data_IF_827728188263
#
_entry.id   IF_827728188263
#
_cell.length_a   1.000
_cell.length_b   1.000
_cell.length_c   1.000
_cell.angle_alpha   90.00
_cell.angle_beta   90.00
_cell.angle_gamma   90.00
#
_symmetry.space_group_name_H-M   'P 1'
#
loop_
_entity.id
_entity.type
_entity.pdbx_description
1 polymer ?
#
# COMPACT_ATOMS: atom_id res chain seq x y z
N UNK A 1 -1.80 5.91 2.30
CA UNK A 1 -3.22 6.57 2.99
C UNK A 1 -3.18 7.14 4.59
N UNK A 2 -3.78 7.88 4.63
CA UNK A 2 -4.21 8.72 6.10
C UNK A 2 -4.50 7.75 7.14
N UNK A 3 -4.28 7.61 8.25
CA UNK A 3 -4.61 7.10 9.46
C UNK A 3 -6.17 6.73 9.72
N UNK A 4 -6.82 7.87 9.89
CA UNK A 4 -8.53 7.64 9.50
C UNK A 4 -9.19 6.70 8.17
N UNK A 5 -8.64 6.63 7.16
CA UNK A 5 -8.54 6.21 6.08
C UNK A 5 -8.63 4.42 5.90
N UNK A 6 -7.61 4.54 7.16
CA UNK A 6 -7.04 2.56 7.59
C UNK A 6 -7.94 2.24 8.53
N UNK A 7 -8.22 3.22 9.69
CA UNK A 7 -9.42 2.69 10.47
C UNK A 7 -10.60 2.46 9.74
N UNK A 8 -10.92 3.41 9.08
CA UNK A 8 -12.43 3.16 8.03
C UNK A 8 -12.38 2.20 7.18
N UNK A 9 -11.43 1.82 6.55
CA UNK A 9 -11.33 0.38 5.85
C UNK A 9 -11.13 -0.39 6.53
N UNK A 10 -10.81 -0.78 7.79
CA UNK A 10 -10.29 -2.08 8.94
C UNK A 10 -12.00 -1.96 9.55
N UNK A 11 -12.55 -1.12 10.08
CA UNK A 11 -13.65 -0.88 10.39
C UNK A 11 -14.73 -2.02 9.73
N UNK A 12 -14.80 -1.68 8.02
CA UNK A 12 -15.52 -1.75 7.26
C UNK A 12 -15.63 -3.20 7.27
N UNK A 13 -14.51 -3.64 7.11
CA UNK A 13 -13.93 -5.55 7.41
C UNK A 13 -14.77 -5.94 8.29
N UNK A 14 -14.31 -5.51 9.45
CA UNK A 14 -14.61 -5.91 10.74
C UNK A 14 -16.35 -5.89 10.49
N UNK A 15 -17.04 -4.65 10.29
CA UNK A 15 -18.52 -4.86 9.94
C UNK A 15 -19.47 -5.74 9.40
N UNK A 16 -18.70 -6.56 8.27
CA UNK A 16 -18.83 -7.21 7.24
C UNK A 16 -18.55 -8.99 8.25
N UNK A 17 -17.10 -8.89 9.07
CA UNK A 17 -16.68 -9.78 9.32
C UNK A 17 -18.29 -10.06 10.81
N UNK A 18 -18.34 -9.74 11.81
CA UNK A 18 -19.47 -9.43 12.53
C UNK A 18 -20.76 -9.90 12.24
N UNK A 19 -21.27 -9.50 11.03
CA UNK A 19 -22.26 -10.16 9.99
C UNK A 19 -21.97 -11.47 10.03
N UNK A 20 -20.92 -12.32 9.48
CA UNK A 20 -20.58 -14.00 8.99
C UNK A 20 -20.81 -14.38 10.40
N UNK A 21 -19.65 -14.16 11.10
CA UNK A 21 -19.65 -14.69 12.26
C UNK A 21 -20.81 -14.95 13.68
N UNK A 22 -22.21 -13.61 13.32
CA UNK A 22 -23.27 -13.42 13.97
C UNK A 22 -22.43 -12.81 15.10
N UNK A 23 -21.97 -11.82 15.36
CA UNK A 23 -21.39 -10.94 16.59
C UNK A 23 -21.98 -9.82 16.74
N UNK A 24 -22.62 -9.19 17.51
CA UNK A 24 -23.74 -8.73 18.00
C UNK A 24 -22.62 -7.22 17.41
N UNK A 25 -23.29 -6.27 17.67
CA UNK A 25 -22.91 -4.72 17.19
C UNK A 25 -21.69 -4.16 18.51
N UNK A 26 -20.96 -4.28 18.74
CA UNK A 26 -19.82 -3.91 19.19
C UNK A 26 -20.08 -3.30 21.02
N UNK A 27 -21.42 -1.93 20.81
CA UNK A 27 -21.80 -1.45 22.05
C UNK A 27 -22.46 -2.61 22.34
N UNK A 28 -23.09 -4.12 22.16
CA UNK A 28 -24.12 -5.14 22.33
C UNK A 28 -23.22 -5.93 23.38
N UNK A 29 -21.87 -6.26 21.92
CA UNK A 29 -21.03 -7.59 22.56
C UNK A 29 -19.64 -7.27 23.46
N UNK A 30 -19.27 -5.64 23.37
CA UNK A 30 -18.03 -5.41 23.77
C UNK A 30 -17.18 -5.64 23.05
N UNK A 31 -17.09 -6.97 21.93
CA UNK A 31 -15.99 -7.48 21.21
C UNK A 31 -15.34 -6.30 20.32
N UNK A 32 -13.91 -5.99 21.04
CA UNK A 32 -12.97 -5.13 20.14
C UNK A 32 -12.96 -5.73 18.06
N UNK A 33 -13.02 -4.81 17.20
CA UNK A 33 -12.72 -5.34 15.72
C UNK A 33 -11.56 -5.98 15.96
N UNK A 34 -10.09 -5.38 16.85
CA UNK A 34 -9.01 -6.96 16.79
C UNK A 34 -9.61 -7.65 16.84
N UNK A 35 -10.40 -8.53 18.27
CA UNK A 35 -10.86 -9.28 18.34
C UNK A 35 -11.66 -10.25 17.23
N UNK A 36 -12.59 -9.89 16.39
CA UNK A 36 -13.27 -9.80 15.52
C UNK A 36 -12.33 -10.18 14.37
N UNK A 37 -11.02 -9.79 13.74
CA UNK A 37 -10.17 -9.68 13.08
C UNK A 37 -9.28 -10.92 13.50
N UNK A 38 -8.64 -11.96 14.71
CA UNK A 38 -8.09 -12.08 15.38
C UNK A 38 -8.97 -13.54 15.27
N UNK A 39 -10.57 -13.68 15.73
CA UNK A 39 -11.30 -14.81 15.79
C UNK A 39 -11.62 -15.07 14.07
N UNK A 40 -11.32 -13.65 12.81
CA UNK A 40 -11.21 -14.19 11.39
C UNK A 40 -10.57 -15.09 11.09
N UNK A 41 -8.82 -15.25 11.63
CA UNK A 41 -7.52 -15.56 11.30
C UNK A 41 -7.34 -14.49 9.73
N UNK A 42 -7.68 -12.87 9.82
CA UNK A 42 -8.17 -12.02 8.89
C UNK A 42 -6.85 -11.09 9.15
N UNK A 43 -6.18 -10.65 8.74
CA UNK A 43 -5.34 -9.47 8.33
C UNK A 43 -6.11 -8.23 7.87
N UNK A 44 -5.97 -7.21 8.72
CA UNK A 44 -6.25 -5.83 8.65
C UNK A 44 -6.60 -5.80 6.73
N UNK A 45 -7.35 -5.52 5.96
CA UNK A 45 -8.01 -5.19 4.81
C UNK A 45 -6.83 -3.70 4.03
N UNK A 46 -6.38 -2.86 4.87
CA UNK A 46 -5.57 -1.53 4.61
C UNK A 46 -4.39 -2.43 4.91
N UNK A 47 -3.58 -3.36 5.26
CA UNK A 47 -2.75 -4.08 5.04
C UNK A 47 -2.92 -4.66 3.72
N UNK A 48 -3.35 -5.64 3.63
CA UNK A 48 -3.66 -5.89 2.24
C UNK A 48 -3.89 -5.13 1.24
N UNK A 49 -4.41 -4.25 1.16
CA UNK A 49 -4.26 -3.09 0.36
C UNK A 49 -3.33 -2.51 -0.12
N UNK A 50 -2.47 -1.77 1.15
CA UNK A 50 -1.38 -1.73 0.94
C UNK A 50 -0.26 -2.52 0.16
N UNK A 51 -0.24 -3.74 0.48
CA UNK A 51 0.44 -4.59 -0.59
C UNK A 51 0.32 -4.73 -1.17
N UNK A 52 -0.64 -5.07 -2.02
CA UNK A 52 -1.19 -5.27 -3.58
C UNK A 52 -1.23 -3.80 -4.32
N UNK A 53 -1.20 -2.50 -3.29
CA UNK A 53 -0.55 -1.75 -4.23
C UNK A 53 1.20 -1.35 -4.09
N UNK A 54 2.15 -2.04 -3.26
CA UNK A 54 3.31 -1.76 -3.23
C UNK A 54 3.67 -2.76 -4.24
N UNK A 55 3.37 -3.82 -4.35
CA UNK A 55 3.45 -5.45 -5.58
C UNK A 55 2.87 -4.14 -7.08
N UNK A 56 1.97 -3.63 -7.32
CA UNK A 56 1.71 -3.42 -7.92
C UNK A 56 2.69 -2.08 -8.61
N UNK A 57 3.15 -1.24 -7.93
CA UNK A 57 4.29 -0.21 -7.77
C UNK A 57 5.48 -0.48 -8.16
N UNK A 58 6.03 -2.44 -7.67
CA UNK A 58 7.02 -2.74 -8.26
C UNK A 58 6.59 -3.09 -9.56
N UNK A 59 5.96 -3.49 -9.63
CA UNK A 59 5.53 -4.36 -11.22
C UNK A 59 5.31 -3.23 -12.37
N UNK A 60 5.03 -2.03 -12.28
CA UNK A 60 4.63 -0.85 -12.83
C UNK A 60 6.65 -0.02 -13.08
N UNK A 61 7.48 -0.05 -12.24
CA UNK A 61 8.50 0.34 -12.22
C UNK A 61 9.13 -1.27 -12.45
N UNK A 62 9.33 -2.03 -12.73
CA UNK A 62 10.07 -3.25 -13.45
C UNK A 62 9.40 -3.25 -15.00
N UNK A 63 8.64 -2.71 -15.47
CA UNK A 63 8.37 -2.52 -16.73
C UNK A 63 9.75 -1.60 -17.76
N UNK A 64 9.60 -2.21 -18.66
CA UNK A 64 10.35 -1.16 -20.03
C UNK A 64 9.98 -0.12 -20.42
N UNK A 65 10.94 0.64 -19.91
CA UNK A 65 10.92 2.33 -20.56
C UNK A 65 10.34 2.52 -21.29
N UNK A 66 10.17 1.93 -22.39
CA UNK A 66 8.84 2.09 -23.19
C UNK A 66 7.54 1.77 -23.28
N UNK A 67 7.55 1.49 -21.66
CA UNK A 67 6.00 0.95 -21.83
C UNK A 67 5.17 2.06 -21.36
N UNK A 68 4.00 2.46 -22.25
CA UNK A 68 3.64 3.92 -22.03
C UNK A 68 2.71 3.98 -20.51
N UNK A 69 2.56 2.71 -20.02
CA UNK A 69 2.02 2.47 -18.11
C UNK A 69 3.10 3.14 -17.59
N UNK A 70 4.46 2.45 -17.58
CA UNK A 70 5.29 3.02 -16.90
C UNK A 70 5.76 4.86 -17.26
N UNK A 71 5.19 5.11 -18.45
CA UNK A 71 5.71 6.35 -18.80
C UNK A 71 5.03 7.49 -18.35
N UNK A 72 3.56 7.15 -17.71
CA UNK A 72 2.45 7.51 -17.54
C UNK A 72 2.49 7.69 -15.90
N UNK A 73 3.37 7.21 -15.40
CA UNK A 73 3.29 7.33 -14.04
C UNK A 73 4.55 7.52 -12.97
N UNK A 74 5.67 6.93 -13.90
CA UNK A 74 7.23 7.18 -13.22
C UNK A 74 7.83 8.05 -14.57
N UNK A 75 9.19 8.68 -13.90
CA UNK A 75 9.82 8.92 -14.44
C UNK A 75 10.68 8.04 -16.05
N UNK A 76 11.39 8.30 -16.53
CA UNK A 76 12.29 7.79 -17.19
C UNK A 76 13.40 7.02 -16.73
N UNK A 77 13.55 5.71 -16.78
CA UNK A 77 14.86 5.05 -16.20
C UNK A 77 14.72 5.37 -14.78
N UNK A 78 14.10 5.14 -14.03
CA UNK A 78 13.52 5.43 -12.38
C UNK A 78 12.47 4.77 -11.71
N UNK A 79 12.29 4.52 -10.95
CA UNK A 79 11.38 4.51 -9.73
C UNK A 79 10.49 5.79 -8.94
N UNK A 80 11.07 6.50 -9.61
CA UNK A 80 10.37 8.06 -8.80
C UNK A 80 9.14 8.36 -9.34
N UNK A 81 8.13 9.15 -9.04
CA UNK A 81 6.44 9.08 -9.90
C UNK A 81 7.30 10.56 -10.18
N UNK A 82 6.08 10.51 -12.12
CA UNK A 82 6.13 11.61 -12.73
C UNK A 82 5.21 12.53 -11.70
N UNK A 83 6.07 13.93 -12.06
CA UNK A 83 5.93 15.32 -11.80
C UNK A 83 4.36 15.68 -12.62
N UNK A 84 3.57 15.87 -12.68
CA UNK A 84 2.00 16.46 -13.70
C UNK A 84 2.16 17.94 -13.70
N UNK A 85 3.20 18.59 -14.31
CA UNK A 85 3.17 19.81 -14.34
C UNK A 85 1.97 20.20 -15.37
N UNK A 86 0.75 20.86 -14.25
CA UNK A 86 -0.34 21.54 -14.91
C UNK A 86 -1.40 22.30 -14.20
N UNK A 87 -2.05 22.81 -14.60
CA UNK A 87 -3.36 24.02 -13.53
C UNK A 87 -3.62 23.15 -13.04
N UNK A 88 -3.66 22.75 -11.91
CA UNK A 88 -5.19 21.52 -10.93
C UNK A 88 -6.02 22.59 -10.85
N UNK A 89 -7.66 21.76 -11.00
CA UNK A 89 -8.72 21.76 -11.05
C UNK A 89 -8.76 22.30 -9.70
N UNK A 90 -10.11 22.60 -9.60
CA UNK A 90 -10.48 22.92 -7.89
C UNK A 90 -10.68 21.75 -7.65
N UNK A 91 -10.66 21.34 -6.43
CA UNK A 91 -11.57 19.80 -5.82
C UNK A 91 -10.28 18.54 -6.52
N UNK A 92 -9.17 18.47 -6.93
CA UNK A 92 -8.44 17.25 -6.91
C UNK A 92 -7.65 16.98 -6.16
N UNK A 93 -7.81 16.30 -4.80
CA UNK A 93 -6.43 16.04 -4.64
C UNK A 93 -5.27 15.96 -4.49
N UNK A 94 -4.75 17.01 -3.63
CA UNK A 94 -2.92 17.48 -4.13
C UNK A 94 -2.19 16.07 -3.97
N UNK A 95 -2.48 15.26 -3.54
CA UNK A 95 -1.82 13.69 -3.26
C UNK A 95 -2.32 13.17 -4.27
N UNK A 96 -1.49 12.31 -5.25
CA UNK A 96 -1.45 11.46 -6.66
C UNK A 96 -1.05 10.24 -5.59
N UNK A 97 -1.82 9.02 -6.04
CA UNK A 97 -1.95 7.20 -5.60
C UNK A 97 -0.67 7.60 -5.72
N UNK A 98 0.24 7.72 -6.54
CA UNK A 98 1.66 7.32 -7.13
C UNK A 98 2.92 7.72 -6.00
N UNK A 99 2.32 9.22 -5.68
CA UNK A 99 3.40 10.16 -4.82
C UNK A 99 3.01 9.61 -3.31
N UNK A 100 1.94 8.92 -3.23
CA UNK A 100 1.44 7.99 -2.25
C UNK A 100 2.08 6.87 -1.62
N UNK A 101 2.25 6.36 -2.75
CA UNK A 101 2.46 4.67 -2.92
C UNK A 101 4.55 4.81 -3.17
N UNK A 102 4.84 5.98 -3.25
CA UNK A 102 6.41 6.08 -3.05
C UNK A 102 6.81 6.45 -2.38
N UNK A 103 6.34 7.06 -1.23
CA UNK A 103 6.49 7.68 0.14
C UNK A 103 6.10 6.19 0.93
N UNK A 104 5.75 5.33 0.65
CA UNK A 104 5.83 4.10 1.39
C UNK A 104 6.57 2.92 0.66
N UNK A 105 7.30 3.10 -0.53
CA UNK A 105 7.52 2.30 -0.79
C UNK A 105 9.38 2.88 -0.43
N UNK A 106 9.78 3.97 -0.40
CA UNK A 106 11.02 4.35 0.03
C UNK A 106 11.45 4.35 1.63
N UNK A 107 9.77 4.38 2.22
CA UNK A 107 10.17 4.09 3.54
C UNK A 107 10.19 1.87 3.66
N UNK A 108 9.61 0.98 2.98
CA UNK A 108 10.34 0.21 2.50
C UNK A 108 11.68 -0.07 2.51
N UNK A 109 12.09 0.88 1.32
CA UNK A 109 13.80 0.68 1.01
C UNK A 109 14.78 1.58 2.01
N UNK A 110 13.92 1.82 3.20
CA UNK A 110 14.43 2.52 4.20
C UNK A 110 15.22 4.28 3.82
N UNK A 111 14.40 4.76 3.44
CA UNK A 111 13.94 6.08 2.72
C UNK A 111 15.03 6.83 2.20
N UNK A 112 16.17 5.88 1.19
CA UNK A 112 16.98 6.17 -0.15
C UNK A 112 16.04 6.34 -1.70
N UNK A 113 15.99 7.59 -2.36
CA UNK A 113 15.71 6.93 -3.66
C UNK A 113 15.86 6.19 -4.78
N UNK A 114 17.58 6.20 -4.30
CA UNK A 114 18.69 5.39 -4.96
C UNK A 114 18.72 4.08 -4.37
N UNK A 115 18.41 3.48 -3.35
CA UNK A 115 18.10 2.28 -2.96
C UNK A 115 16.90 1.58 -3.67
N UNK A 116 15.97 2.22 -3.32
CA UNK A 116 14.62 2.15 -4.33
C UNK A 116 14.43 1.73 -5.40
N UNK A 117 15.58 2.78 -6.26
CA UNK A 117 15.78 2.60 -7.44
C UNK A 117 16.87 1.04 -7.64
N UNK A 118 17.69 0.61 -6.63
CA UNK A 118 18.18 -0.27 -7.22
C UNK A 118 17.59 -1.63 -6.76
N UNK A 119 16.85 -1.63 -5.83
CA UNK A 119 16.34 -2.54 -5.41
C UNK A 119 14.80 -2.72 -7.37
N UNK A 120 14.18 -1.91 -7.09
CA UNK A 120 13.46 -2.01 -8.32
C UNK A 120 13.35 -2.15 -9.51
N UNK A 121 14.86 -1.27 -10.26
CA UNK A 121 15.40 -0.94 -11.74
C UNK A 121 16.87 -1.83 -11.49
N UNK A 122 17.41 -1.96 -10.64
CA UNK A 122 18.69 -2.46 -10.32
C UNK A 122 18.99 -3.79 -11.64
N UNK A 123 20.36 -4.22 -12.10
CA UNK A 123 20.57 -5.40 -12.37
C UNK A 123 20.48 -6.52 -11.56
N UNK A 124 19.99 -6.59 -9.96
CA UNK A 124 19.75 -7.27 -9.05
C UNK A 124 18.39 -7.48 -9.17
N UNK A 125 17.97 -7.02 -9.43
CA UNK A 125 15.86 -7.00 -9.67
C UNK A 125 15.45 -8.23 -9.69
N UNK A 126 15.38 -8.86 -8.52
CA UNK A 126 14.73 -10.11 -8.29
C UNK A 126 12.90 -9.98 -8.22
N UNK A 127 12.36 -10.13 -8.74
CA UNK A 127 10.80 -9.94 -8.27
C UNK A 127 10.14 -10.84 -7.48
N UNK A 128 11.16 -11.60 -6.69
CA UNK A 128 11.30 -12.13 -5.60
C UNK A 128 11.68 -11.39 -4.66
N UNK A 129 12.74 -11.17 -4.47
CA UNK A 129 13.40 -9.73 -3.64
C UNK A 129 12.10 -8.35 -3.34
N UNK A 130 11.52 -8.00 -3.85
CA UNK A 130 10.54 -6.95 -4.17
C UNK A 130 9.44 -7.56 -3.20
N UNK A 131 8.74 -8.66 -3.70
CA UNK A 131 7.56 -9.43 -2.70
C UNK A 131 8.02 -9.36 -1.37
N UNK A 132 9.56 -9.88 -0.92
CA UNK A 132 9.41 -10.29 0.24
C UNK A 132 9.69 -9.00 1.37
N UNK A 133 10.16 -8.12 0.63
CA UNK A 133 10.24 -6.96 1.50
C UNK A 133 9.34 -6.06 1.69
N UNK A 134 7.96 -6.31 0.76
CA UNK A 134 6.77 -5.68 1.05
C UNK A 134 5.42 -6.69 1.93
N UNK A 135 6.28 -7.79 2.17
CA UNK A 135 5.41 -9.04 2.83
C UNK A 135 6.05 -8.67 4.27
N UNK A 136 7.34 -8.29 3.99
CA UNK A 136 8.26 -8.23 5.45
C UNK A 136 7.83 -6.49 6.34
N UNK A 137 7.38 -6.12 5.42
CA UNK A 137 7.19 -4.38 5.73
C UNK A 137 5.52 -4.49 6.17
N UNK A 138 4.63 -5.29 5.26
CA UNK A 138 3.30 -5.19 5.95
C UNK A 138 2.61 -5.82 7.08
N UNK A 139 3.90 -6.95 6.91
CA UNK A 139 3.63 -7.83 8.39
C UNK A 139 4.21 -6.80 10.09
N UNK A 140 5.16 -6.16 9.38
CA UNK A 140 5.85 -5.20 10.49
C UNK A 140 4.92 -3.84 11.09
N UNK A 141 3.99 -3.40 9.98
CA UNK A 141 2.70 -2.51 9.93
C UNK A 141 1.87 -3.18 10.70
N UNK A 142 1.32 -4.57 10.65
CA UNK A 142 0.61 -5.37 11.28
C UNK A 142 0.62 -5.11 12.94
N UNK A 143 2.06 -5.43 13.73
CA UNK A 143 2.40 -5.88 14.92
C UNK A 143 2.03 -4.28 15.96
N UNK A 144 2.46 -3.40 15.42
CA UNK A 144 2.76 -1.96 15.86
C UNK A 144 2.21 -1.35 16.08
N UNK A 145 0.50 -1.70 16.22
CA UNK A 145 -0.68 -0.60 16.25
C UNK A 145 -1.42 -1.59 17.31
#
# INVERSE_FOLDING_TARGET
MRKADKARIDAFQAKCLRQIFKIPHSIISHVSNATVLAKAGATPLSSTLLSRQLHFYGRLAGLPATSLLRQAVLQPSTAVPLELSGKRTRGRLRLSWSSVLFAQALKLAGGSPAALNEMLCGASNTPHGWRLAVYDFCNRQQVGN
#
